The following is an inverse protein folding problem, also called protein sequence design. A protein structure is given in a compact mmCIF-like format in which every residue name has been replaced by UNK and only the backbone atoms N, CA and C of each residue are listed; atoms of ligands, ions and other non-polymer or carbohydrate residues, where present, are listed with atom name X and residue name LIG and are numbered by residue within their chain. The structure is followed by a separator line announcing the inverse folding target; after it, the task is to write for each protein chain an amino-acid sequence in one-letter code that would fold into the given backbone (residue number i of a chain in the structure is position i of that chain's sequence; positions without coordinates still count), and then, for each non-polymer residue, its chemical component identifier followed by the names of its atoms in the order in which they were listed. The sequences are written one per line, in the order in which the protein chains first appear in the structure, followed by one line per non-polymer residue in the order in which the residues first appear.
data_IF_409550409246
#
_entry.id   IF_409550409246
#
_cell.length_a   1.000
_cell.length_b   1.000
_cell.length_c   1.000
_cell.angle_alpha   90.00
_cell.angle_beta   90.00
_cell.angle_gamma   90.00
#
_symmetry.space_group_name_H-M   'P 1'
#
loop_
_entity.id
_entity.type
_entity.pdbx_description
1 polymer ?
#
# COMPACT_ATOMS: atom_id res chain seq x y z
N UNK A 1 12.16 -5.46 -14.01
CA UNK A 1 11.15 -6.30 -14.11
C UNK A 1 11.09 -5.97 -12.47
N UNK A 2 9.31 -6.34 -12.01
CA UNK A 2 9.15 -6.42 -10.22
C UNK A 2 9.85 -7.75 -10.05
N UNK A 3 10.20 -7.99 -8.90
CA UNK A 3 11.04 -8.77 -8.23
C UNK A 3 9.49 -10.45 -7.89
N UNK A 4 8.66 -10.12 -7.43
CA UNK A 4 7.54 -10.53 -7.71
C UNK A 4 6.28 -10.43 -8.81
N UNK A 5 5.16 -11.83 -8.80
CA UNK A 5 4.47 -12.03 -9.56
C UNK A 5 3.31 -11.67 -8.99
N UNK A 6 2.00 -10.69 -9.57
CA UNK A 6 0.83 -10.39 -8.79
C UNK A 6 0.68 -11.77 -7.85
N UNK A 7 0.08 -12.91 -8.49
CA UNK A 7 -0.10 -13.83 -7.40
C UNK A 7 1.35 -13.73 -5.68
N UNK A 8 1.98 -13.88 -5.60
CA UNK A 8 2.62 -13.54 -4.74
C UNK A 8 3.19 -12.25 -4.22
N UNK A 9 2.28 -10.94 -4.84
CA UNK A 9 1.69 -9.72 -4.37
C UNK A 9 1.26 -9.72 -3.50
N UNK A 10 -0.24 -10.11 -3.67
CA UNK A 10 -1.29 -10.76 -3.14
C UNK A 10 -1.38 -11.79 -2.15
N UNK A 11 -0.32 -12.54 -2.35
CA UNK A 11 -0.11 -13.25 -0.68
C UNK A 11 0.59 -12.62 0.25
N UNK A 12 1.69 -11.60 -0.41
CA UNK A 12 2.02 -11.07 0.58
C UNK A 12 1.62 -10.07 1.76
N UNK A 13 0.54 -9.05 1.36
CA UNK A 13 -0.59 -8.48 1.46
C UNK A 13 -1.29 -9.19 2.40
N UNK A 14 -1.93 -10.38 1.76
CA UNK A 14 -2.98 -11.19 3.02
C UNK A 14 -2.23 -11.51 4.05
N UNK A 15 -0.91 -12.12 3.70
CA UNK A 15 -0.39 -12.36 5.19
C UNK A 15 -0.18 -11.64 6.00
N UNK A 16 0.06 -10.42 6.10
CA UNK A 16 0.42 -9.37 6.51
C UNK A 16 -0.88 -8.13 7.08
N UNK A 17 -1.74 -8.20 5.57
CA UNK A 17 -2.71 -7.78 5.95
C UNK A 17 -2.40 -5.86 5.76
N UNK A 18 -1.63 -5.38 6.25
CA UNK A 18 -0.68 -4.30 6.61
C UNK A 18 0.15 -3.41 5.58
N UNK A 19 -0.26 -2.57 4.89
CA UNK A 19 0.55 -2.01 3.91
C UNK A 19 0.81 -0.39 4.35
N UNK A 20 2.30 0.02 4.83
CA UNK A 20 2.71 0.93 5.23
C UNK A 20 2.94 1.59 3.67
N UNK A 21 2.32 3.16 4.05
CA UNK A 21 2.43 4.38 2.81
C UNK A 21 3.15 5.24 3.47
N UNK A 22 4.48 5.72 2.75
CA UNK A 22 5.76 6.74 2.85
C UNK A 22 6.21 7.44 2.05
N UNK A 23 6.79 8.91 1.98
CA UNK A 23 7.92 8.99 1.23
C UNK A 23 8.79 10.00 2.42
N UNK A 24 9.81 9.81 1.64
CA UNK A 24 10.76 10.91 1.99
C UNK A 24 11.68 10.96 1.08
N UNK A 25 12.42 12.57 1.17
CA UNK A 25 12.94 12.93 -0.29
C UNK A 25 14.18 12.51 -0.15
N UNK A 26 15.05 12.28 0.85
CA UNK A 26 16.13 11.57 1.51
C UNK A 26 15.97 10.39 1.23
N UNK A 27 17.31 9.60 0.11
CA UNK A 27 17.29 8.33 -0.17
C UNK A 27 17.70 7.59 1.12
N UNK A 28 18.66 8.02 2.22
CA UNK A 28 18.81 7.02 3.31
C UNK A 28 17.72 7.27 4.39
N UNK A 29 17.05 8.26 4.40
CA UNK A 29 16.11 8.13 5.33
C UNK A 29 14.95 7.06 4.91
N UNK A 30 14.49 6.96 3.55
CA UNK A 30 13.30 6.43 3.16
C UNK A 30 14.03 4.52 2.98
N UNK A 31 15.11 4.46 2.84
CA UNK A 31 15.83 2.80 3.15
C UNK A 31 15.54 2.68 4.46
N UNK A 32 15.71 3.40 5.60
CA UNK A 32 16.05 3.44 6.93
C UNK A 32 14.82 2.95 7.00
N UNK A 33 13.26 3.40 7.07
CA UNK A 33 12.00 3.28 7.04
C UNK A 33 11.40 2.11 6.37
N UNK A 34 11.73 2.04 5.13
CA UNK A 34 11.72 0.23 4.40
C UNK A 34 12.15 -0.51 5.69
N UNK A 35 13.15 -1.10 5.55
CA UNK A 35 14.62 -1.83 6.32
C UNK A 35 13.53 -1.55 7.99
N UNK A 36 13.05 -0.57 8.15
CA UNK A 36 12.38 -0.79 10.01
C UNK A 36 10.98 -1.46 10.01
N UNK A 37 10.61 -1.02 8.40
CA UNK A 37 8.99 -1.27 8.43
C UNK A 37 9.33 -3.00 8.49
N UNK A 38 10.23 -3.49 7.38
CA UNK A 38 10.21 -5.24 7.08
C UNK A 38 11.09 -5.88 8.50
N UNK A 39 12.19 -5.24 9.38
CA UNK A 39 12.17 -5.78 10.49
C UNK A 39 10.85 -5.60 11.49
N UNK A 40 10.06 -5.40 11.41
CA UNK A 40 8.70 -4.82 12.12
C UNK A 40 7.72 -5.90 11.53
N UNK A 41 8.16 -7.16 10.73
CA UNK A 41 7.42 -7.71 10.13
C UNK A 41 6.66 -7.53 8.91
N UNK A 42 6.40 -6.23 8.19
CA UNK A 42 5.87 -5.90 6.97
C UNK A 42 6.08 -6.53 5.85
N UNK A 43 5.46 -7.26 4.89
CA UNK A 43 6.16 -7.62 3.52
C UNK A 43 5.54 -7.41 2.36
N UNK A 44 4.67 -6.32 2.50
CA UNK A 44 4.33 -5.32 1.33
C UNK A 44 4.01 -3.80 1.81
N UNK A 45 5.10 -2.95 0.69
CA UNK A 45 5.06 -1.36 1.15
C UNK A 45 5.04 -0.34 0.28
N UNK A 46 4.13 0.57 0.02
CA UNK A 46 3.93 1.55 -0.79
C UNK A 46 4.72 2.51 -0.59
N UNK A 47 5.45 2.99 -1.29
CA UNK A 47 6.39 4.70 -1.44
C UNK A 47 5.45 5.34 -2.64
N UNK A 48 5.53 6.09 -1.78
CA UNK A 48 4.34 7.63 -2.76
C UNK A 48 5.00 8.26 -3.65
N UNK A 49 4.56 8.48 -5.02
CA UNK A 49 5.21 9.54 -5.97
C UNK A 49 4.68 10.87 -5.38
N UNK A 50 5.27 11.61 -4.60
CA UNK A 50 4.55 12.54 -3.96
C UNK A 50 5.60 14.19 -4.07
N UNK A 51 6.68 13.62 -4.49
CA UNK A 51 8.01 15.05 -4.95
C UNK A 51 8.66 15.06 -5.88
N UNK A 52 9.05 15.85 -6.51
CA UNK A 52 9.76 16.15 -7.35
C UNK A 52 11.13 15.01 -7.21
N UNK A 53 11.38 14.27 -8.64
CA UNK A 53 12.41 13.05 -8.44
C UNK A 53 12.09 12.14 -7.52
N UNK A 54 10.91 11.75 -6.95
CA UNK A 54 10.53 10.63 -5.99
C UNK A 54 10.78 9.39 -6.65
N UNK A 55 10.64 9.33 -8.17
CA UNK A 55 11.57 8.13 -8.56
C UNK A 55 12.78 7.89 -8.96
N UNK A 56 13.67 9.10 -8.63
CA UNK A 56 14.94 8.76 -8.43
C UNK A 56 15.06 7.91 -7.15
N UNK A 57 14.80 8.41 -5.97
CA UNK A 57 14.40 7.62 -4.79
C UNK A 57 13.90 6.58 -5.01
N UNK A 58 12.72 6.16 -5.33
CA UNK A 58 12.32 5.05 -5.25
C UNK A 58 13.47 4.14 -6.18
N UNK A 59 13.98 3.93 -7.12
CA UNK A 59 14.94 3.61 -7.73
C UNK A 59 16.23 3.16 -6.54
N UNK A 60 16.93 4.19 -5.94
CA UNK A 60 17.83 3.71 -4.94
C UNK A 60 17.07 2.77 -4.09
N UNK A 61 15.74 3.20 -2.91
CA UNK A 61 15.05 2.26 -1.99
C UNK A 61 14.82 1.06 -3.03
N UNK A 62 14.74 0.67 -3.91
CA UNK A 62 13.80 -0.52 -4.72
C UNK A 62 15.75 -1.44 -4.54
N UNK A 63 16.87 -0.96 -4.93
CA UNK A 63 17.92 -1.61 -4.76
C UNK A 63 18.43 -1.66 -3.50
N UNK A 64 18.09 -1.30 -2.71
CA UNK A 64 17.73 -1.57 -1.62
C UNK A 64 17.31 -2.43 -0.72
N UNK A 65 16.29 -2.46 -0.66
CA UNK A 65 15.18 -3.37 -0.75
C UNK A 65 15.38 -4.97 -1.47
N UNK A 66 15.91 -4.72 -2.75
CA UNK A 66 16.44 -6.11 -3.37
C UNK A 66 17.42 -6.86 -2.44
N UNK A 67 18.25 -6.11 -2.05
CA UNK A 67 19.13 -6.57 -0.99
C UNK A 67 19.04 -6.87 0.63
N UNK A 68 18.58 -5.97 1.10
CA UNK A 68 18.33 -6.17 2.27
C UNK A 68 17.28 -6.52 3.38
N UNK A 69 16.00 -6.33 1.99
CA UNK A 69 14.52 -6.91 2.19
C UNK A 69 13.85 -8.17 1.44
N UNK A 70 14.46 -9.02 1.04
CA UNK A 70 14.73 -9.91 0.24
C UNK A 70 12.92 -10.63 0.22
N UNK A 71 12.08 -10.29 1.16
CA UNK A 71 10.51 -10.92 0.92
C UNK A 71 9.94 -9.67 0.61
N UNK A 72 10.37 -8.54 0.79
CA UNK A 72 9.14 -7.47 0.69
C UNK A 72 9.02 -7.07 -0.46
N UNK A 73 7.76 -7.03 -1.15
CA UNK A 73 7.06 -6.42 -1.99
C UNK A 73 6.76 -4.77 -1.75
N UNK A 74 7.91 -4.36 -2.94
CA UNK A 74 7.64 -2.92 -3.02
C UNK A 74 6.94 -2.32 -3.93
N UNK A 75 5.79 -1.38 -3.46
CA UNK A 75 4.97 -1.19 -4.48
C UNK A 75 5.26 0.33 -4.57
N UNK A 76 4.47 1.37 -5.68
CA UNK A 76 4.47 2.65 -5.48
C UNK A 76 2.67 2.77 -5.40
N UNK A 77 2.91 4.23 -4.77
CA UNK A 77 1.55 4.63 -4.73
C UNK A 77 1.49 6.42 -5.60
N UNK A 78 0.44 7.15 -4.68
CA UNK A 78 0.04 8.20 -5.71
C UNK A 78 0.28 8.51 -7.25
N UNK A 79 -0.13 7.20 -8.27
CA UNK A 79 0.13 6.97 -9.57
C UNK A 79 -1.20 7.60 -9.90
N UNK A 80 -1.49 7.94 -11.01
CA UNK A 80 -2.71 8.92 -11.56
C UNK A 80 -2.77 9.06 -12.81
N UNK A 81 -1.46 8.47 -13.60
CA UNK A 81 -1.83 7.67 -14.93
C UNK A 81 -0.60 6.96 -15.77
N UNK A 82 -0.82 6.64 -16.74
CA UNK A 82 -0.52 5.30 -17.24
C UNK A 82 1.35 5.35 -17.34
N UNK A 83 1.75 6.88 -17.92
CA UNK A 83 2.79 6.82 -18.24
C UNK A 83 4.09 6.54 -16.94
N UNK A 84 3.28 7.61 -15.89
CA UNK A 84 3.75 7.74 -14.68
C UNK A 84 3.79 5.90 -14.21
N UNK A 85 2.81 4.81 -14.03
CA UNK A 85 2.96 3.90 -14.08
C UNK A 85 4.21 2.95 -15.25
N UNK A 86 4.36 3.47 -15.86
CA UNK A 86 5.06 2.43 -16.92
C UNK A 86 6.49 2.89 -16.11
N UNK A 87 6.95 4.13 -16.06
CA UNK A 87 7.78 4.36 -15.58
C UNK A 87 8.49 3.69 -14.22
N UNK A 88 7.84 3.94 -13.33
CA UNK A 88 8.00 2.86 -11.90
C UNK A 88 7.83 1.42 -11.96
N UNK A 89 7.33 1.20 -12.94
CA UNK A 89 7.30 -0.87 -13.45
C UNK A 89 8.07 -1.16 -13.83
N UNK A 90 8.69 -0.01 -14.76
CA UNK A 90 10.14 -0.46 -15.57
C UNK A 90 11.39 -0.25 -14.18
N UNK A 91 11.23 0.83 -13.33
CA UNK A 91 12.60 0.66 -11.95
C UNK A 91 11.99 -0.84 -11.18
N UNK A 92 11.20 -1.54 -11.19
CA UNK A 92 10.61 -2.44 -10.88
C UNK A 92 9.89 -2.59 -9.25
N UNK A 93 8.82 -1.56 -10.02
CA UNK A 93 7.43 -1.73 -8.45
C UNK A 93 6.88 -2.85 -9.12
N UNK A 94 6.96 -3.41 -7.48
CA UNK A 94 6.13 -4.95 -7.81
C UNK A 94 4.55 -4.82 -7.81
N UNK A 95 4.23 -3.30 -7.27
CA UNK A 95 2.99 -3.08 -7.14
C UNK A 95 2.46 -1.90 -7.29
N UNK A 96 1.17 -0.79 -7.96
CA UNK A 96 1.26 0.14 -8.64
C UNK A 96 -0.33 0.80 -7.36
N UNK A 97 -0.47 1.51 -6.74
CA UNK A 97 -1.35 2.03 -6.21
C UNK A 97 -1.90 3.32 -6.67
N UNK A 98 -3.15 4.08 -7.45
CA UNK A 98 -3.60 5.47 -7.57
C UNK A 98 -4.72 5.66 -6.24
N UNK A 99 -4.80 7.10 -6.15
CA UNK A 99 -5.44 7.89 -5.36
C UNK A 99 -7.49 7.44 -5.96
N UNK A 100 -7.18 7.34 -7.72
CA UNK A 100 -8.56 7.13 -8.17
C UNK A 100 -8.58 6.28 -9.08
N UNK A 101 -9.47 5.25 -9.85
CA UNK A 101 -9.25 4.49 -10.97
C UNK A 101 -9.23 4.72 -12.16
N UNK A 102 -8.26 4.65 -13.01
CA UNK A 102 -7.64 4.89 -14.04
C UNK A 102 -7.67 3.66 -15.22
N UNK A 103 -8.49 3.83 -16.27
CA UNK A 103 -8.49 2.26 -16.79
C UNK A 103 -7.55 2.10 -18.03
N UNK A 104 -6.48 3.42 -18.02
CA UNK A 104 -5.54 3.67 -19.13
C UNK A 104 -4.16 2.66 -17.84
N UNK A 105 -4.18 3.02 -16.91
CA UNK A 105 -3.39 2.50 -15.31
C UNK A 105 -3.36 1.04 -15.52
N UNK A 106 -5.00 0.55 -15.31
CA UNK A 106 -5.18 -0.71 -15.49
C UNK A 106 -4.69 -1.73 -16.49
N UNK A 107 -5.16 -1.35 -17.81
CA UNK A 107 -4.26 -1.52 -18.73
C UNK A 107 -2.78 -2.33 -19.07
N UNK A 108 -1.90 -0.92 -18.45
CA UNK A 108 -0.48 -0.91 -18.64
C UNK A 108 -0.35 -2.03 -17.37
N UNK A 109 -0.32 -1.79 -16.56
CA UNK A 109 -0.31 -2.86 -15.16
C UNK A 109 -0.77 -4.39 -15.94
N UNK A 110 -1.98 -4.54 -16.23
CA UNK A 110 -2.04 -5.64 -16.70
C UNK A 110 -1.52 -6.75 -17.86
N UNK A 111 -0.94 -5.94 -18.68
CA UNK A 111 0.04 -5.63 -19.85
C UNK A 111 1.02 -6.77 -19.56
N UNK A 112 2.19 -5.90 -18.33
CA UNK A 112 3.05 -6.06 -17.43
C UNK A 112 3.19 -7.19 -16.25
N UNK A 113 1.80 -7.68 -15.52
CA UNK A 113 1.64 -8.50 -14.81
C UNK A 113 1.59 -7.95 -13.27
N UNK A 114 1.77 -7.02 -13.50
CA UNK A 114 1.74 -6.00 -12.21
C UNK A 114 0.61 -5.89 -11.57
N UNK A 115 0.17 -5.94 -10.52
CA UNK A 115 -1.51 -5.62 -10.09
C UNK A 115 -1.23 -4.02 -9.52
N UNK A 116 -3.01 -3.79 -10.08
CA UNK A 116 -3.05 -2.03 -10.04
C UNK A 116 -3.72 -2.23 -8.71
N UNK A 117 -3.81 -1.13 -7.65
CA UNK A 117 -4.77 -1.18 -6.61
C UNK A 117 -5.45 0.68 -6.57
N UNK A 118 -6.50 0.50 -7.43
CA UNK A 118 -6.87 1.90 -7.47
C UNK A 118 -7.54 2.80 -6.22
N UNK A 119 -7.55 3.57 -6.30
CA UNK A 119 -8.95 4.42 -4.99
C UNK A 119 -10.17 4.42 -5.88
N UNK A 120 -10.85 4.04 -5.17
CA UNK A 120 -12.73 4.12 -5.20
C UNK A 120 -13.40 4.80 -4.18
N UNK A 121 -14.43 5.51 -4.12
CA UNK A 121 -15.16 6.56 -3.45
C UNK A 121 -16.64 6.17 -3.43
N UNK A 122 -17.10 4.80 -4.68
CA UNK A 122 -17.83 4.33 -4.64
C UNK A 122 -18.32 3.53 -4.83
N UNK A 123 -19.59 2.61 -5.16
CA UNK A 123 -19.34 1.08 -5.56
C UNK A 123 -19.30 0.93 -6.83
N UNK A 124 -19.85 2.12 -7.57
CA UNK A 124 -19.67 2.21 -8.94
C UNK A 124 -18.37 2.06 -9.76
N UNK A 125 -17.20 2.10 -8.97
CA UNK A 125 -16.22 2.77 -9.25
C UNK A 125 -15.33 1.82 -9.10
N UNK A 126 -15.50 0.97 -7.98
CA UNK A 126 -15.25 -0.43 -7.19
C UNK A 126 -15.58 -1.68 -7.96
N UNK A 127 -16.82 -1.33 -8.62
CA UNK A 127 -17.28 -2.62 -10.51
C UNK A 127 -16.31 -2.35 -11.56
N UNK A 128 -16.50 -1.17 -11.40
CA UNK A 128 -15.19 -0.70 -12.57
C UNK A 128 -13.77 -1.10 -12.60
N UNK A 129 -13.30 -0.78 -11.43
CA UNK A 129 -12.00 -1.27 -11.56
C UNK A 129 -11.95 -2.77 -11.06
N UNK A 130 -12.99 -3.42 -11.04
CA UNK A 130 -13.06 -5.14 -10.93
C UNK A 130 -13.17 -5.61 -12.41
N UNK A 131 -13.97 -5.08 -13.31
CA UNK A 131 -14.06 -5.47 -14.83
C UNK A 131 -12.83 -5.11 -15.24
N UNK A 132 -11.71 -4.20 -14.90
CA UNK A 132 -10.30 -4.02 -15.36
C UNK A 132 -9.55 -5.05 -14.66
N UNK A 133 -9.76 -5.59 -14.26
CA UNK A 133 -8.97 -6.71 -13.53
C UNK A 133 -8.69 -6.47 -12.21
N UNK A 134 -8.85 -5.43 -11.68
CA UNK A 134 -8.21 -4.75 -10.28
C UNK A 134 -9.07 -6.32 -9.19
N UNK A 135 -7.93 -6.71 -8.64
CA UNK A 135 -8.08 -7.97 -7.93
C UNK A 135 -8.28 -7.28 -5.83
N UNK A 136 -7.45 -5.65 -5.72
CA UNK A 136 -7.38 -5.26 -4.70
C UNK A 136 -7.88 -4.10 -5.15
N UNK A 137 -8.72 -3.59 -4.12
CA UNK A 137 -9.11 -2.10 -4.45
C UNK A 137 -8.98 -1.18 -3.12
N UNK A 138 -8.70 -0.14 -3.81
CA UNK A 138 -8.16 1.15 -2.79
C UNK A 138 -9.57 1.71 -2.21
N UNK A 139 -9.92 1.76 -0.90
CA UNK A 139 -11.23 2.48 -0.53
C UNK A 139 -10.51 4.18 0.03
N UNK A 140 -10.60 4.86 -0.30
CA UNK A 140 -9.97 6.22 -0.31
C UNK A 140 -11.18 7.11 -0.51
N UNK A 141 -11.01 8.40 -0.04
CA UNK A 141 -10.06 8.60 1.43
C UNK A 141 -10.77 7.60 2.65
N UNK A 142 -10.22 6.81 3.46
CA UNK A 142 -10.72 5.54 4.29
C UNK A 142 -11.63 6.99 4.97
N UNK A 143 -11.25 7.62 6.11
CA UNK A 143 -11.87 8.41 7.16
C UNK A 143 -12.83 8.89 6.16
N UNK A 144 -13.04 9.66 5.27
CA UNK A 144 -14.22 10.22 4.96
C UNK A 144 -15.87 9.02 4.45
N UNK A 145 -15.35 8.05 3.98
CA UNK A 145 -16.11 6.75 3.64
C UNK A 145 -16.12 5.69 5.09
N UNK A 146 -15.77 5.72 5.76
CA UNK A 146 -15.68 5.15 7.54
C UNK A 146 -16.00 3.51 6.66
N UNK A 147 -15.82 2.51 8.20
CA UNK A 147 -16.38 1.39 7.81
C UNK A 147 -17.85 1.21 7.75
N UNK A 148 -18.67 2.25 7.52
CA UNK A 148 -20.14 1.67 7.38
C UNK A 148 -20.11 1.65 5.61
N UNK A 149 -19.38 2.32 4.93
CA UNK A 149 -19.57 2.29 3.82
C UNK A 149 -18.42 1.04 3.55
N UNK A 150 -17.69 0.56 4.04
CA UNK A 150 -16.78 -0.98 3.26
C UNK A 150 -18.50 -1.86 3.60
N UNK A 151 -18.89 -1.96 5.17
CA UNK A 151 -19.93 -3.10 5.22
C UNK A 151 -20.87 -2.82 4.27
N UNK A 152 -21.64 -1.63 3.51
CA UNK A 152 -22.38 -1.35 2.83
C UNK A 152 -22.42 -2.06 1.63
N UNK A 153 -20.74 -2.24 0.29
CA UNK A 153 -20.21 -2.45 -0.67
C UNK A 153 -20.29 -3.91 -0.17
N UNK A 154 -19.73 -4.58 0.71
CA UNK A 154 -19.49 -5.93 0.83
C UNK A 154 -20.70 -7.32 1.06
N UNK A 155 -22.07 -6.24 1.39
CA UNK A 155 -22.95 -6.63 1.66
C UNK A 155 -23.00 -7.71 0.12
N UNK A 156 -23.54 -6.75 -0.76
CA UNK A 156 -24.08 -7.14 -2.25
C UNK A 156 -22.58 -7.69 -2.79
N UNK A 157 -21.60 -7.56 -2.56
CA UNK A 157 -20.10 -7.60 -3.71
C UNK A 157 -19.16 -8.38 -2.72
N UNK A 158 -19.74 -9.81 -1.36
CA UNK A 158 -18.78 -10.20 -0.58
C UNK A 158 -17.36 -11.05 -1.07
N UNK A 159 -17.23 -10.76 -2.21
CA UNK A 159 -16.17 -11.20 -3.13
C UNK A 159 -14.91 -10.44 -3.30
N UNK A 160 -15.60 -8.98 -3.16
CA UNK A 160 -14.29 -7.63 -2.95
C UNK A 160 -13.60 -7.90 -2.00
N UNK A 161 -12.01 -7.56 -2.32
CA UNK A 161 -10.83 -7.13 -1.82
C UNK A 161 -10.50 -5.94 -1.18
N UNK A 162 -11.17 -5.05 -0.30
CA UNK A 162 -10.49 -3.71 -0.07
C UNK A 162 -9.61 -3.70 0.94
N UNK A 163 -8.58 -2.91 0.65
CA UNK A 163 -7.80 -2.07 1.52
C UNK A 163 -8.09 -0.64 1.59
N UNK A 164 -8.45 -0.72 2.73
CA UNK A 164 -9.05 1.10 3.47
C UNK A 164 -7.37 1.98 3.34
N UNK A 165 -7.27 3.04 3.19
CA UNK A 165 -6.20 3.97 3.33
C UNK A 165 -7.03 5.28 3.78
N UNK A 166 -6.50 6.10 4.86
CA UNK A 166 -6.82 7.26 4.99
C UNK A 166 -7.64 6.99 6.51
N UNK A 167 -7.88 7.81 7.39
CA UNK A 167 -7.67 7.14 8.86
C UNK A 167 -7.26 5.68 9.43
N UNK A 168 -6.26 5.51 8.76
CA UNK A 168 -6.30 4.06 9.59
C UNK A 168 -4.92 4.63 10.54
N UNK A 169 -5.22 4.18 12.05
CA UNK A 169 -4.06 4.24 13.20
C UNK A 169 -3.61 3.02 13.75
N UNK A 170 -2.38 3.06 13.84
CA UNK A 170 -2.01 1.44 14.40
C UNK A 170 -2.49 1.39 15.99
N UNK A 171 -3.60 1.13 16.17
CA UNK A 171 -4.65 1.19 17.83
C UNK A 171 -5.46 0.05 17.45
N UNK A 172 -5.77 -1.06 18.50
CA UNK A 172 -6.60 -2.01 18.65
C UNK A 172 -7.94 -1.74 18.29
N UNK A 173 -8.47 -0.39 18.67
CA UNK A 173 -9.93 0.36 18.70
C UNK A 173 -9.85 0.37 17.08
N UNK A 174 -9.24 1.17 16.46
CA UNK A 174 -9.19 1.49 15.07
C UNK A 174 -9.24 0.30 13.94
N UNK A 175 -8.03 -0.20 14.04
CA UNK A 175 -7.57 -1.85 13.44
C UNK A 175 -8.94 -2.79 13.32
N UNK A 176 -9.06 -2.93 14.69
CA UNK A 176 -10.48 -4.20 14.55
C UNK A 176 -11.97 -3.44 14.37
N UNK A 177 -11.87 -1.87 13.83
CA UNK A 177 -13.23 -1.64 13.47
C UNK A 177 -12.99 -1.54 12.10
N UNK A 178 -12.03 -1.38 11.41
CA UNK A 178 -11.94 -1.58 9.82
C UNK A 178 -11.93 -3.24 9.64
N UNK A 179 -11.20 -4.16 10.45
CA UNK A 179 -11.67 -5.46 9.85
C UNK A 179 -12.29 -6.28 10.24
N UNK A 180 -13.55 -5.75 11.28
CA UNK A 180 -14.71 -5.86 11.59
C UNK A 180 -15.49 -5.72 10.65
N UNK A 181 -15.63 -4.47 9.90
CA UNK A 181 -16.19 -3.90 8.68
C UNK A 181 -15.97 -4.86 7.05
N UNK A 182 -14.54 -6.08 7.52
CA UNK A 182 -14.70 -6.61 6.68
C UNK A 182 -13.70 -5.97 5.49
N UNK A 183 -12.63 -5.42 5.71
CA UNK A 183 -11.61 -5.05 4.74
C UNK A 183 -10.33 -6.04 4.41
N UNK A 184 -10.18 -6.92 3.25
CA UNK A 184 -8.97 -7.69 3.04
C UNK A 184 -7.29 -6.99 4.05
N UNK A 185 -7.49 -5.80 3.62
CA UNK A 185 -6.06 -4.69 4.59
C UNK A 185 -6.18 -3.47 4.64
N UNK A 186 -4.97 -3.02 5.25
CA UNK A 186 -4.94 -1.28 5.51
C UNK A 186 -3.91 -1.02 5.05
N UNK A 187 -3.70 0.09 4.04
CA UNK A 187 -3.08 1.08 4.29
C UNK A 187 -2.54 2.14 5.46
N UNK A 188 -1.45 2.22 5.85
CA UNK A 188 -1.26 2.89 7.27
C UNK A 188 -0.10 3.98 6.47
N UNK A 189 -0.43 5.37 6.95
CA UNK A 189 0.83 6.51 6.31
C UNK A 189 0.90 6.98 7.70
N UNK A 190 0.70 8.48 7.96
CA UNK A 190 1.90 9.38 8.58
C UNK A 190 1.57 8.72 10.37
N UNK A 191 0.25 8.25 10.40
CA UNK A 191 0.21 7.90 11.96
C UNK A 191 0.92 6.49 12.28
N UNK A 192 1.24 6.02 11.30
CA UNK A 192 2.68 4.96 11.84
C UNK A 192 4.51 6.09 11.41
N UNK A 193 3.93 6.79 11.28
CA UNK A 193 5.74 7.70 10.80
C UNK A 193 5.10 8.64 11.54
N UNK A 194 5.25 8.89 12.91
CA UNK A 194 5.29 10.35 13.43
C UNK A 194 6.42 11.11 12.84
N UNK A 195 5.96 12.52 12.70
CA UNK A 195 7.40 13.49 12.03
C UNK A 195 8.89 13.59 13.05
N UNK A 196 8.36 13.55 14.33
CA UNK A 196 9.63 13.36 15.26
C UNK A 196 10.42 12.32 15.57
N UNK A 197 9.98 11.18 14.93
CA UNK A 197 10.64 9.82 15.26
C UNK A 197 11.16 9.77 13.97
N UNK A 198 10.34 10.33 12.79
CA UNK A 198 11.75 10.31 11.45
C UNK A 198 12.60 11.47 11.35
N UNK A 199 12.62 12.33 12.41
CA UNK A 199 13.87 13.36 12.91
C UNK A 199 14.68 12.87 13.42
N UNK A 200 14.39 12.25 14.53
CA UNK A 200 15.19 11.97 15.33
C UNK A 200 15.90 10.57 14.83
N UNK A 201 15.34 10.22 13.89
CA UNK A 201 16.17 8.29 13.92
C UNK A 201 15.76 6.95 13.97
N UNK A 202 14.32 7.51 15.24
CA UNK A 202 13.67 6.17 15.96
C UNK A 202 13.60 5.12 14.93
N UNK A 203 14.31 3.91 14.60
CA UNK A 203 14.06 3.27 13.84
C UNK A 203 13.48 2.02 14.74
N UNK A 204 13.81 2.39 15.82
CA UNK A 204 13.24 0.72 16.16
C UNK A 204 11.78 1.11 16.92
N UNK A 205 11.83 2.48 16.86
CA UNK A 205 9.74 2.89 17.05
C UNK A 205 9.25 2.26 16.14
N UNK A 206 10.04 2.79 14.98
CA UNK A 206 8.97 2.23 13.60
C UNK A 206 8.68 0.64 13.19
N UNK A 207 9.68 0.34 13.78
CA UNK A 207 9.98 -1.39 13.88
C UNK A 207 9.00 -2.03 15.13
N UNK A 208 8.76 -1.46 16.12
CA UNK A 208 7.84 -2.11 17.10
C UNK A 208 6.73 -1.90 16.78
N UNK A 209 6.10 -0.66 16.28
CA UNK A 209 5.05 -0.11 16.14
C UNK A 209 4.37 -0.56 14.73
N UNK A 210 5.24 -1.08 14.02
CA UNK A 210 4.87 -2.09 12.76
C UNK A 210 4.58 -3.57 13.58
N UNK A 211 5.34 -4.08 14.04
CA UNK A 211 5.20 -5.23 15.38
C UNK A 211 4.05 -5.02 15.78
N UNK A 212 4.06 -4.52 17.19
CA UNK A 212 2.95 -3.99 17.86
C UNK A 212 1.43 -4.01 16.41
N UNK A 213 1.06 -3.52 15.55
CA UNK A 213 0.17 -3.34 15.05
C UNK A 213 0.10 -4.49 14.17
N UNK A 214 0.74 -5.11 13.68
CA UNK A 214 0.50 -6.59 13.09
C UNK A 214 0.11 -7.61 14.01
N UNK A 215 0.78 -7.79 15.16
CA UNK A 215 -0.22 -8.90 16.59
C UNK A 215 -1.36 -8.09 16.89
N UNK A 216 -2.23 -7.19 16.28
CA UNK A 216 -3.55 -6.92 16.42
C UNK A 216 -4.36 -7.19 15.05
N UNK A 217 -3.58 -7.51 14.33
CA UNK A 217 -4.23 -7.97 13.08
C UNK A 217 -4.65 -9.09 13.19
N UNK A 218 -3.83 -9.83 13.44
CA UNK A 218 -3.59 -11.31 13.84
C UNK A 218 -4.55 -12.08 14.51
N UNK A 219 -4.97 -11.03 15.61
CA UNK A 219 -6.24 -11.08 16.31
C UNK A 219 -7.67 -11.64 15.93
#
# INVERSE_FOLDING_TARGET
MAKFDKLAVMQKIGATKMVPVFYHKDVEIAKQVVKACYDGGVRAFEFTNRGDFAHEVFAEVRKFACAECPELALGVGSVVDAPTASLFIQMGADFVVGPLFNPDVAKVCNRRGVPYTPGCGSVSEVGFAQEAGCDLIKVFPGDVLGPKFVKGLLAPMPWSKLMVTGGVEPTEENLSGWFKAGVFCVGMGSKLFPKDKIEAKDWQYITNKCREALNVIEK
#
